data_IF_855697214351
#
_entry.id   IF_855697214351
#
_cell.length_a   1.000
_cell.length_b   1.000
_cell.length_c   1.000
_cell.angle_alpha   90.00
_cell.angle_beta   90.00
_cell.angle_gamma   90.00
#
_symmetry.space_group_name_H-M   'P 1'
#
loop_
_entity.id
_entity.type
_entity.pdbx_description
1 polymer ?
#
# COMPACT_ATOMS: atom_id res chain seq x y z
N UNK A 1 12.60 30.16 3.21
CA UNK A 1 13.28 28.56 3.46
C UNK A 1 12.58 27.86 2.80
N UNK A 2 13.94 27.32 2.06
CA UNK A 2 13.53 25.98 1.26
C UNK A 2 12.54 25.11 2.07
N UNK A 3 11.26 24.52 1.25
CA UNK A 3 10.55 24.05 1.79
C UNK A 3 11.05 22.08 2.32
N UNK A 4 10.63 21.73 2.96
CA UNK A 4 11.74 20.42 3.46
C UNK A 4 10.77 19.49 2.71
N UNK A 5 11.72 18.99 1.54
CA UNK A 5 11.16 17.53 1.14
C UNK A 5 11.38 16.47 2.04
N UNK A 6 9.87 15.38 1.72
CA UNK A 6 10.31 14.56 2.30
C UNK A 6 11.06 13.48 1.10
N UNK A 7 10.42 12.30 1.47
CA UNK A 7 10.25 11.08 0.54
C UNK A 7 9.62 9.62 1.46
N UNK A 8 8.34 9.62 0.69
CA UNK A 8 7.21 8.59 1.20
C UNK A 8 7.22 7.51 0.19
N UNK A 9 7.36 6.42 1.33
CA UNK A 9 6.83 4.98 0.90
C UNK A 9 5.49 5.26 0.42
N UNK A 10 5.01 4.43 -0.16
CA UNK A 10 3.36 3.95 0.20
C UNK A 10 3.44 1.99 -0.53
N UNK A 11 2.16 1.97 0.50
CA UNK A 11 1.94 0.50 0.13
C UNK A 11 0.65 0.09 0.80
N UNK A 12 -0.02 0.32 -0.55
CA UNK A 12 -1.64 0.30 0.29
C UNK A 12 -2.01 -1.04 -0.44
N UNK A 13 -3.30 -1.58 0.47
CA UNK A 13 -3.34 -3.28 0.06
C UNK A 13 -3.95 -3.17 -1.06
N UNK A 14 -4.01 -4.37 -1.86
CA UNK A 14 -4.01 -4.76 -3.18
C UNK A 14 -5.45 -5.04 -3.87
N UNK A 15 -6.14 -3.73 -3.56
CA UNK A 15 -7.67 -3.59 -4.20
C UNK A 15 -7.60 -2.36 -4.77
N UNK A 16 -8.24 -1.64 -5.87
CA UNK A 16 -8.61 -1.13 -6.56
C UNK A 16 -8.86 0.40 -6.01
N UNK A 17 -9.86 -0.32 -4.91
CA UNK A 17 -10.69 0.56 -4.20
C UNK A 17 -9.77 1.54 -2.52
N UNK A 18 -8.58 0.87 -3.00
CA UNK A 18 -7.41 1.22 -1.54
C UNK A 18 -6.14 2.05 -2.64
N UNK A 19 -5.79 1.16 -3.64
CA UNK A 19 -5.33 1.74 -4.41
C UNK A 19 -5.20 3.40 -5.17
N UNK A 20 -6.42 3.35 -5.96
CA UNK A 20 -6.82 4.73 -6.23
C UNK A 20 -6.87 5.66 -4.95
N UNK A 21 -7.52 6.16 -3.87
CA UNK A 21 -6.80 6.79 -3.08
C UNK A 21 -5.82 7.33 -2.71
N UNK A 22 -4.85 6.34 -2.91
CA UNK A 22 -3.31 6.40 -2.34
C UNK A 22 -2.47 6.70 -3.61
N UNK A 23 -3.17 6.79 -4.69
CA UNK A 23 -2.78 7.51 -5.78
C UNK A 23 -3.05 9.04 -5.61
N UNK A 24 -4.08 9.32 -5.10
CA UNK A 24 -4.53 10.52 -5.49
C UNK A 24 -3.89 11.54 -4.16
N UNK A 25 -3.53 10.57 -2.99
CA UNK A 25 -2.92 11.39 -1.98
C UNK A 25 -1.11 11.29 -2.69
N UNK A 26 -0.54 10.48 -3.12
CA UNK A 26 0.40 10.09 -3.59
C UNK A 26 0.86 11.65 -4.52
N UNK A 27 -0.20 12.30 -5.29
CA UNK A 27 -0.41 13.32 -6.24
C UNK A 27 0.01 14.71 -4.96
N UNK A 28 -1.08 14.55 -4.23
CA UNK A 28 -1.05 15.82 -3.49
C UNK A 28 0.31 15.98 -2.95
N UNK A 29 0.88 15.17 -2.11
CA UNK A 29 2.38 15.31 -1.83
C UNK A 29 3.26 15.83 -2.42
N UNK A 30 3.33 15.06 -3.92
CA UNK A 30 4.16 15.22 -5.19
C UNK A 30 3.78 16.59 -5.74
N UNK A 31 2.56 17.29 -5.25
CA UNK A 31 2.62 18.52 -5.54
C UNK A 31 2.81 20.00 -4.82
N UNK A 32 3.28 19.40 -3.36
CA UNK A 32 4.17 19.92 -2.80
C UNK A 32 5.30 19.65 -2.52
N UNK A 33 5.74 19.17 -3.28
CA UNK A 33 6.97 18.75 -3.65
C UNK A 33 8.17 17.77 -2.85
N UNK A 34 7.34 16.46 -2.54
CA UNK A 34 7.26 15.64 -2.01
C UNK A 34 7.78 14.36 -2.60
N UNK A 35 8.71 13.54 -2.68
CA UNK A 35 9.21 12.55 -3.60
C UNK A 35 8.62 10.96 -3.17
N UNK A 36 7.50 10.48 -3.74
CA UNK A 36 6.81 9.32 -3.47
C UNK A 36 7.28 8.12 -4.36
N UNK A 37 8.07 7.03 -3.39
CA UNK A 37 8.25 5.76 -3.82
C UNK A 37 6.73 4.60 -3.72
N UNK A 38 6.31 4.31 -4.97
CA UNK A 38 4.73 3.53 -4.68
C UNK A 38 4.85 2.43 -4.89
N UNK A 39 4.48 1.51 -4.19
CA UNK A 39 4.50 0.00 -4.45
C UNK A 39 3.48 -0.69 -5.11
N UNK A 40 3.25 -0.79 -6.04
CA UNK A 40 2.33 -1.34 -6.88
C UNK A 40 2.26 -3.04 -7.32
N UNK A 41 1.22 -3.89 -7.54
CA UNK A 41 1.62 -4.94 -8.15
C UNK A 41 1.69 -5.07 -9.83
N UNK A 42 2.97 -5.76 -10.11
CA UNK A 42 3.01 -5.42 -11.49
C UNK A 42 2.06 -4.88 -12.66
N UNK A 43 0.97 -6.29 -12.45
CA UNK A 43 -0.02 -6.23 -13.24
C UNK A 43 -0.86 -5.09 -13.29
N UNK A 44 -0.70 -4.12 -11.97
CA UNK A 44 -1.80 -3.00 -11.76
C UNK A 44 -1.29 -1.77 -12.56
N UNK A 45 0.18 -1.90 -12.37
CA UNK A 45 0.94 -0.83 -12.84
C UNK A 45 0.48 -0.17 -14.40
N UNK A 46 0.04 -0.37 -15.35
CA UNK A 46 -0.38 0.03 -16.10
C UNK A 46 -1.90 0.47 -16.52
N UNK A 47 -2.68 0.07 -15.29
CA UNK A 47 -3.77 0.80 -14.68
C UNK A 47 -3.90 1.88 -13.91
N UNK A 48 -2.91 2.35 -13.55
CA UNK A 48 -2.49 3.70 -12.33
C UNK A 48 -1.33 4.49 -13.03
N UNK A 49 -0.36 4.05 -13.98
CA UNK A 49 0.62 4.83 -14.75
C UNK A 49 0.01 6.06 -15.01
N UNK A 50 -0.87 6.09 -15.59
CA UNK A 50 -2.21 7.30 -16.44
C UNK A 50 -2.74 8.50 -15.65
N UNK A 51 -2.68 8.03 -14.05
CA UNK A 51 -2.76 8.93 -13.24
C UNK A 51 -1.87 9.79 -11.91
N UNK A 52 -0.62 8.86 -12.76
CA UNK A 52 0.35 9.68 -12.35
C UNK A 52 0.70 11.18 -12.83
N UNK A 53 0.42 12.44 -12.04
CA UNK A 53 0.31 14.03 -12.28
C UNK A 53 1.88 14.21 -11.99
N UNK A 54 2.99 13.49 -11.21
CA UNK A 54 3.82 13.97 -11.35
C UNK A 54 5.08 13.17 -11.68
N UNK A 55 5.35 12.92 -12.80
CA UNK A 55 5.94 11.51 -12.89
C UNK A 55 7.60 11.53 -12.60
N UNK A 56 8.50 13.31 -12.27
CA UNK A 56 9.31 13.45 -11.52
C UNK A 56 9.53 13.78 -10.69
N UNK A 57 8.27 13.44 -9.34
CA UNK A 57 7.86 12.88 -8.16
C UNK A 57 7.83 11.38 -7.83
N UNK A 58 7.04 10.78 -8.49
CA UNK A 58 5.86 9.65 -7.71
C UNK A 58 6.34 8.68 -8.61
N UNK A 59 7.09 8.00 -7.94
CA UNK A 59 7.68 6.32 -9.04
C UNK A 59 6.98 5.42 -8.44
N UNK A 60 6.40 4.98 -9.58
CA UNK A 60 5.91 3.38 -9.36
C UNK A 60 6.69 2.20 -9.16
N UNK A 61 6.58 1.64 -8.18
CA UNK A 61 7.68 0.39 -8.11
C UNK A 61 6.40 -0.96 -8.41
N UNK A 62 6.86 -1.64 -9.37
CA UNK A 62 6.63 -2.60 -9.27
C UNK A 62 6.56 -3.80 -8.29
N UNK A 63 6.16 -4.42 -7.85
CA UNK A 63 5.98 -5.50 -6.76
C UNK A 63 5.09 -7.38 -7.33
N UNK A 64 6.13 -7.84 -7.45
CA UNK A 64 6.05 -9.56 -7.80
C UNK A 64 5.22 -9.65 -7.01
N UNK A 65 3.52 -10.68 -6.92
CA UNK A 65 2.51 -10.69 -6.01
C UNK A 65 3.16 -12.48 -5.68
N UNK A 66 3.33 -12.85 -5.02
CA UNK A 66 3.67 -14.54 -4.91
C UNK A 66 2.15 -15.50 -4.66
N UNK A 67 2.47 -16.54 -5.82
CA UNK A 67 1.60 -17.45 -5.93
C UNK A 67 1.03 -17.94 -4.04
N UNK A 68 -0.38 -18.04 -3.68
CA UNK A 68 0.04 -18.53 -2.68
C UNK A 68 -1.18 -19.27 -3.00
N UNK A 69 -1.66 -21.14 -2.40
CA UNK A 69 -2.36 -22.03 -2.70
C UNK A 69 -3.80 -21.80 -2.76
N UNK A 70 -4.91 -21.75 -3.38
CA UNK A 70 -6.17 -21.55 -3.61
C UNK A 70 -6.13 -20.11 -4.81
N UNK A 71 -5.54 -19.23 -4.62
CA UNK A 71 -5.73 -18.50 -5.44
C UNK A 71 -5.55 -19.35 -7.26
N UNK A 72 -6.09 -18.65 -8.44
CA UNK A 72 -5.81 -18.45 -9.27
C UNK A 72 -4.39 -18.45 -10.08
N UNK A 73 -3.86 -18.60 -11.04
CA UNK A 73 -2.65 -18.38 -11.49
C UNK A 73 -1.97 -17.13 -11.56
N UNK A 74 -1.42 -16.16 -11.48
CA UNK A 74 -1.47 -14.94 -11.65
C UNK A 74 -2.40 -13.61 -11.04
N UNK A 75 -3.30 -14.06 -9.85
CA UNK A 75 -4.04 -13.38 -9.23
C UNK A 75 -3.14 -12.04 -8.29
N UNK A 76 -2.92 -10.89 -8.79
CA UNK A 76 -2.34 -9.93 -7.40
C UNK A 76 -3.21 -9.05 -6.71
N UNK A 77 -4.99 -9.02 -7.35
CA UNK A 77 -5.42 -8.02 -6.55
C UNK A 77 -6.57 -8.72 -6.34
N UNK A 78 -7.60 -8.45 -5.12
CA UNK A 78 -9.09 -8.44 -5.40
C UNK A 78 -9.94 -8.66 -6.09
N UNK A 79 -9.69 -8.06 -7.55
CA UNK A 79 -9.91 -7.99 -8.40
C UNK A 79 -10.07 -9.27 -9.99
N UNK A 80 -9.19 -10.13 -9.23
CA UNK A 80 -8.70 -11.11 -10.13
C UNK A 80 -9.68 -12.60 -8.93
N UNK A 81 -10.35 -12.18 -8.10
CA UNK A 81 -11.21 -13.40 -7.60
C UNK A 81 -11.98 -12.90 -6.79
N UNK A 82 -13.10 -13.90 -6.48
CA UNK A 82 -14.55 -13.86 -5.99
C UNK A 82 -14.10 -13.68 -4.45
N UNK A 83 -15.03 -12.52 -3.83
CA UNK A 83 -14.82 -12.10 -2.21
C UNK A 83 -14.11 -13.09 -1.34
N UNK A 84 -14.66 -14.53 -1.36
CA UNK A 84 -14.11 -15.46 -0.04
C UNK A 84 -12.39 -16.03 -0.36
N UNK A 85 -11.88 -15.19 -1.41
CA UNK A 85 -10.65 -15.52 -1.66
C UNK A 85 -9.38 -14.14 -1.33
N UNK A 86 -10.47 -13.29 -1.34
CA UNK A 86 -9.37 -11.84 -1.00
C UNK A 86 -8.54 -11.74 0.27
N UNK A 87 -8.99 -12.70 1.19
CA UNK A 87 -7.91 -13.31 2.40
C UNK A 87 -6.64 -14.12 1.77
N UNK A 88 -6.60 -14.64 0.53
CA UNK A 88 -5.86 -15.13 -0.15
C UNK A 88 -4.99 -14.40 -0.42
N UNK A 89 -5.36 -13.08 -1.41
CA UNK A 89 -5.18 -12.31 -1.51
C UNK A 89 -3.56 -11.58 -0.75
N UNK A 90 -4.61 -11.53 0.64
CA UNK A 90 -3.37 -10.59 1.89
C UNK A 90 -2.69 -11.46 2.36
N UNK A 91 -2.98 -12.79 2.52
CA UNK A 91 -1.60 -13.72 2.85
C UNK A 91 -0.45 -13.39 1.54
N UNK A 92 -1.19 -13.64 -0.05
CA UNK A 92 0.00 -13.39 -0.90
C UNK A 92 0.82 -11.76 -0.46
N UNK A 93 0.10 -10.91 -0.27
CA UNK A 93 0.59 -9.44 -0.16
C UNK A 93 1.38 -9.95 1.31
N UNK A 94 1.40 -10.38 2.22
CA UNK A 94 1.87 -10.56 3.53
C UNK A 94 3.22 -11.30 3.04
N UNK A 95 3.26 -12.16 2.13
CA UNK A 95 4.31 -12.83 1.88
C UNK A 95 5.50 -11.94 0.66
N UNK A 96 5.41 -10.60 0.57
CA UNK A 96 5.89 -9.66 0.01
C UNK A 96 6.86 -8.86 0.82
N UNK A 97 6.84 -9.38 2.55
CA UNK A 97 7.60 -8.33 3.04
C UNK A 97 9.21 -8.37 3.02
N UNK A 98 9.75 -9.66 2.39
CA UNK A 98 11.11 -9.35 2.19
C UNK A 98 11.64 -8.61 1.09
N UNK A 99 10.76 -8.52 0.10
CA UNK A 99 10.89 -7.54 -0.80
C UNK A 99 10.73 -6.65 -0.59
N UNK A 100 10.32 -5.51 0.26
CA UNK A 100 9.60 -4.56 0.96
C UNK A 100 10.17 -4.39 1.53
N UNK A 101 11.36 -4.65 2.23
CA UNK A 101 12.21 -4.56 3.12
C UNK A 101 13.20 -4.43 2.73
N UNK A 102 13.59 -5.19 1.51
CA UNK A 102 14.82 -4.63 0.95
C UNK A 102 14.47 -3.29 0.31
N UNK A 103 13.73 -2.59 -0.07
CA UNK A 103 13.36 -2.00 -1.33
C UNK A 103 13.46 -0.45 0.06
N UNK A 104 12.50 -0.86 0.97
CA UNK A 104 12.84 -0.12 2.35
C UNK A 104 14.36 0.20 2.61
N UNK A 105 15.44 -0.54 2.67
CA UNK A 105 16.29 -0.41 2.82
C UNK A 105 17.27 0.41 2.05
N UNK A 106 16.99 -0.32 0.73
CA UNK A 106 17.93 1.15 -0.13
C UNK A 106 17.22 2.29 0.03
N UNK A 107 15.96 2.20 -0.44
CA UNK A 107 15.08 4.21 -0.69
C UNK A 107 14.78 4.67 0.58
N UNK A 108 15.71 4.27 2.31
CA UNK A 108 15.64 5.20 3.37
C UNK A 108 14.56 5.90 3.42
N UNK A 109 13.44 6.09 3.01
CA UNK A 109 12.48 6.58 3.00
C UNK A 109 12.05 7.48 5.08
N UNK A 110 11.57 8.62 5.07
CA UNK A 110 10.97 9.46 5.97
C UNK A 110 9.91 8.52 6.07
N UNK A 111 8.90 8.48 5.60
CA UNK A 111 7.61 7.89 6.12
C UNK A 111 7.01 6.66 5.28
N UNK A 112 6.63 5.73 5.92
CA UNK A 112 5.88 5.12 5.17
C UNK A 112 4.25 4.81 5.28
N UNK A 113 3.63 4.86 4.19
CA UNK A 113 1.80 4.98 4.43
C UNK A 113 1.65 3.83 3.93
N UNK A 114 0.55 2.97 4.23
CA UNK A 114 0.27 1.66 4.68
C UNK A 114 -1.86 1.80 5.61
N UNK A 115 -2.36 0.54 5.11
CA UNK A 115 -3.42 0.44 5.51
C UNK A 115 -3.94 -0.80 6.27
N UNK A 116 -3.42 -1.71 5.76
CA UNK A 116 -3.49 -3.32 5.99
C UNK A 116 -2.72 -3.64 6.82
N UNK A 117 -1.28 -3.84 6.04
CA UNK A 117 0.04 -4.40 6.52
C UNK A 117 0.11 -4.64 7.80
N UNK A 118 -0.41 -5.54 8.91
CA UNK A 118 -0.20 -5.43 9.89
C UNK A 118 1.47 -5.46 10.48
N UNK A 119 1.95 -6.30 9.42
CA UNK A 119 3.82 -6.34 10.40
C UNK A 119 4.47 -5.44 9.74
N UNK A 120 3.91 -4.67 8.86
CA UNK A 120 4.72 -3.25 8.50
C UNK A 120 5.19 -2.24 9.56
N UNK A 121 4.43 -1.35 10.35
CA UNK A 121 4.93 -0.89 11.31
C UNK A 121 6.34 -1.71 12.23
N UNK A 122 6.44 -3.00 12.01
CA UNK A 122 7.56 -3.65 12.81
C UNK A 122 8.24 -3.88 12.10
N UNK A 123 7.78 -3.67 10.85
CA UNK A 123 9.47 -3.45 9.74
C UNK A 123 10.17 -1.99 9.92
N UNK A 124 8.95 -1.30 9.71
CA UNK A 124 9.84 -0.09 9.61
C UNK A 124 10.57 0.80 11.17
N UNK A 125 9.79 0.13 12.21
CA UNK A 125 10.58 0.59 13.60
C UNK A 125 12.19 0.04 13.46
N UNK A 126 12.10 -1.40 13.37
CA UNK A 126 13.37 -1.72 12.90
C UNK A 126 14.81 -0.83 11.99
N UNK A 127 13.77 -0.22 10.70
CA UNK A 127 14.66 0.23 10.24
C UNK A 127 14.94 2.28 9.86
N UNK A 128 14.08 2.23 11.70
CA UNK A 128 14.00 3.83 11.76
C UNK A 128 12.95 4.47 11.08
N UNK A 129 12.26 4.26 10.22
CA UNK A 129 11.32 4.43 9.40
C UNK A 129 9.86 4.96 10.35
N UNK A 130 9.58 5.90 9.83
CA UNK A 130 7.92 6.32 10.63
C UNK A 130 6.79 5.44 9.89
N UNK A 131 6.21 4.93 10.32
CA UNK A 131 5.19 4.54 9.72
C UNK A 131 3.55 5.12 10.06
N UNK A 132 2.71 5.09 9.14
CA UNK A 132 1.37 6.41 8.77
C UNK A 132 0.34 5.14 8.54
N UNK A 133 -0.32 5.17 9.16
CA UNK A 133 -1.83 4.42 8.63
C UNK A 133 -2.59 5.29 8.11
N UNK A 134 -2.95 5.06 7.09
CA UNK A 134 -3.81 5.97 5.84
C UNK A 134 -5.37 4.54 5.83
N UNK A 135 -6.31 5.08 6.28
CA UNK A 135 -7.30 3.99 6.82
C UNK A 135 -8.32 4.61 5.58
N UNK A 136 -8.77 4.50 4.52
CA UNK A 136 -9.17 4.69 3.17
C UNK A 136 -11.58 4.63 3.49
N UNK A 137 -11.40 4.01 4.68
CA UNK A 137 -12.51 3.50 4.89
C UNK A 137 -12.83 4.51 6.16
N UNK A 138 -14.72 5.19 6.04
CA UNK A 138 -15.14 5.70 6.98
C UNK A 138 -14.80 5.32 8.19
N UNK A 139 -14.82 6.53 8.93
CA UNK A 139 -14.42 6.14 10.87
C UNK A 139 -16.11 6.03 11.56
N UNK A 140 -17.16 5.99 10.66
CA UNK A 140 -18.70 5.28 10.57
C UNK A 140 -18.41 4.11 10.44
N UNK A 141 -18.01 3.25 9.62
CA UNK A 141 -18.08 2.04 8.85
C UNK A 141 -16.90 1.25 10.05
N UNK A 142 -15.74 1.97 10.22
CA UNK A 142 -14.68 1.57 10.95
C UNK A 142 -15.30 1.26 13.05
N UNK A 143 -16.07 2.50 13.09
CA UNK A 143 -16.74 2.17 14.50
C UNK A 143 -17.78 1.20 14.47
N UNK A 144 -18.57 0.34 13.56
CA UNK A 144 -19.53 -0.05 13.44
C UNK A 144 -18.97 -1.59 13.44
N UNK A 145 -18.07 -1.76 12.44
CA UNK A 145 -17.23 -2.94 12.13
C UNK A 145 -16.87 -3.55 13.41
N UNK A 146 -15.80 -2.66 13.88
CA UNK A 146 -14.69 -2.71 15.27
C UNK A 146 -15.17 -2.76 16.74
N UNK A 147 -16.70 -2.65 16.75
CA UNK A 147 -17.88 -2.63 17.41
C UNK A 147 -17.57 -3.83 18.68
N UNK A 148 -17.35 -3.95 20.11
CA UNK A 148 -16.94 -4.92 20.77
C UNK A 148 -18.20 -6.02 20.98
N UNK A 149 -19.39 -5.20 20.46
CA UNK A 149 -21.02 -5.36 20.80
C UNK A 149 -21.07 -6.07 19.30
N UNK A 150 -20.18 -6.52 18.62
CA UNK A 150 -20.26 -7.46 17.47
C UNK A 150 -19.32 -8.39 17.42
N UNK A 151 -18.34 -8.72 18.50
CA UNK A 151 -17.74 -9.89 18.23
C UNK A 151 -18.43 -10.82 18.77
N UNK A 152 -19.75 -11.02 19.61
CA UNK A 152 -20.44 -12.06 19.95
C UNK A 152 -21.38 -12.89 19.45
N UNK A 153 -22.02 -12.41 17.58
CA UNK A 153 -22.54 -12.78 16.59
C UNK A 153 -21.87 -13.49 15.61
#
# INVERSE_FOLDING_TARGET
MADKTFHIAMYPWFALGHITPFVHLANKLAENGHKISFFVPAKTLRRVEAFNLHPDLVTFIPIIVPHVEGLPLGAETTNDVPFPLHPLIMTAMDCTEPDIEAYLRELKPHFVFFDFACWLPTLTRKLGIKSVVYCVISSGTIGYLLSPARKDY
#
